data_IF_071276571575
#
_entry.id   IF_071276571575
#
_cell.length_a   1.000
_cell.length_b   1.000
_cell.length_c   1.000
_cell.angle_alpha   90.00
_cell.angle_beta   90.00
_cell.angle_gamma   90.00
#
_symmetry.space_group_name_H-M   'P 1'
#
loop_
_entity.id
_entity.type
_entity.pdbx_description
1 polymer ?
#
# COMPACT_ATOMS: atom_id res chain seq x y z
N UNK A 1 -3.48 -30.67 27.50
CA UNK A 1 -4.22 -29.44 28.03
C UNK A 1 -4.09 -28.84 26.42
N UNK A 2 -4.62 -28.69 25.52
CA UNK A 2 -4.54 -28.06 24.20
C UNK A 2 -4.92 -26.07 24.82
N UNK A 3 -3.51 -25.81 24.29
CA UNK A 3 -3.39 -24.23 24.07
C UNK A 3 -3.92 -23.99 23.12
N UNK A 4 -5.06 -23.12 22.95
CA UNK A 4 -6.27 -22.46 22.21
C UNK A 4 -5.53 -21.03 22.34
N UNK A 5 -4.26 -20.69 22.52
CA UNK A 5 -4.19 -19.35 22.21
C UNK A 5 -4.08 -18.23 21.35
N UNK A 6 -4.98 -17.47 21.04
CA UNK A 6 -5.88 -16.55 20.83
C UNK A 6 -4.99 -16.43 19.34
N UNK A 7 -5.87 -16.54 18.21
CA UNK A 7 -6.12 -15.50 16.95
C UNK A 7 -6.16 -14.36 17.32
N UNK A 8 -5.58 -13.49 17.68
CA UNK A 8 -5.86 -12.38 17.95
C UNK A 8 -6.09 -11.49 16.31
N UNK A 9 -7.40 -11.95 15.92
CA UNK A 9 -8.16 -11.20 14.73
C UNK A 9 -7.73 -9.68 14.75
N UNK A 10 -6.15 -9.22 14.16
CA UNK A 10 -6.52 -7.94 13.91
C UNK A 10 -7.17 -7.89 12.73
N UNK A 11 -8.36 -7.96 12.82
CA UNK A 11 -9.65 -7.31 11.92
C UNK A 11 -8.89 -5.87 12.02
N UNK A 12 -7.69 -5.32 11.46
CA UNK A 12 -7.50 -3.84 11.08
C UNK A 12 -8.74 -3.78 10.07
N UNK A 13 -9.17 -3.15 10.15
CA UNK A 13 -10.50 -2.30 9.34
C UNK A 13 -9.57 -2.42 7.66
N UNK A 14 -10.08 -3.44 6.95
CA UNK A 14 -9.36 -2.78 5.37
C UNK A 14 -9.88 -1.61 4.97
N UNK A 15 -9.77 -0.77 5.00
CA UNK A 15 -9.75 0.99 4.35
C UNK A 15 -10.05 0.25 2.56
N UNK A 16 -10.51 -1.06 2.54
CA UNK A 16 -11.30 -1.22 1.17
C UNK A 16 -12.14 -0.11 1.22
N UNK A 17 -12.24 0.82 0.92
CA UNK A 17 -13.09 1.75 -0.03
C UNK A 17 -14.06 1.08 -1.12
N UNK A 18 -14.74 0.50 -1.39
CA UNK A 18 -15.11 -0.51 -2.63
C UNK A 18 -14.30 0.82 -4.10
N UNK A 19 -13.49 0.83 -4.45
CA UNK A 19 -12.66 2.25 -5.40
C UNK A 19 -13.96 2.15 -6.67
N UNK A 20 -15.15 1.67 -6.52
CA UNK A 20 -16.00 1.24 -7.79
C UNK A 20 -17.53 1.92 -7.95
N UNK A 21 -17.53 3.10 -7.71
CA UNK A 21 -18.79 3.49 -8.37
C UNK A 21 -18.71 4.24 -9.98
N UNK A 22 -18.99 3.57 -10.50
CA UNK A 22 -19.14 3.51 -12.17
C UNK A 22 -18.23 4.91 -12.90
N UNK A 23 -18.45 6.10 -12.27
CA UNK A 23 -18.15 7.39 -13.15
C UNK A 23 -16.79 7.88 -12.68
N UNK A 24 -16.11 6.86 -11.78
CA UNK A 24 -14.61 7.51 -11.45
C UNK A 24 -13.43 7.10 -12.11
N UNK A 25 -13.79 6.03 -13.05
CA UNK A 25 -12.73 4.67 -13.87
C UNK A 25 -11.58 5.93 -14.86
N UNK A 26 -12.29 6.83 -15.11
CA UNK A 26 -11.60 7.89 -15.79
C UNK A 26 -9.95 9.17 -15.13
N UNK A 27 -10.84 8.68 -13.78
CA UNK A 27 -9.85 10.01 -12.68
C UNK A 27 -8.68 8.99 -12.17
N UNK A 28 -9.10 7.82 -12.16
CA UNK A 28 -8.33 6.55 -11.64
C UNK A 28 -6.86 6.40 -12.06
N UNK A 29 -6.99 6.25 -13.16
CA UNK A 29 -6.18 6.21 -14.43
C UNK A 29 -5.41 7.22 -14.62
N UNK A 30 -5.65 8.47 -14.34
CA UNK A 30 -4.95 9.62 -14.29
C UNK A 30 -4.19 9.81 -12.98
N UNK A 31 -4.23 9.41 -12.06
CA UNK A 31 -3.51 9.49 -10.85
C UNK A 31 -2.04 9.40 -11.31
N UNK A 32 -1.01 9.65 -11.46
CA UNK A 32 0.23 9.27 -11.50
C UNK A 32 0.81 7.99 -10.20
N UNK A 33 0.19 8.05 -9.26
CA UNK A 33 0.81 7.11 -8.44
C UNK A 33 -0.16 5.92 -8.17
N UNK A 34 -1.17 5.99 -8.81
CA UNK A 34 -2.22 4.75 -8.62
C UNK A 34 -1.60 3.44 -8.63
N UNK A 35 -0.99 2.61 -9.37
CA UNK A 35 0.08 1.70 -9.35
C UNK A 35 0.08 1.65 -7.93
N UNK A 36 1.09 2.47 -7.76
CA UNK A 36 2.29 2.85 -6.67
C UNK A 36 1.13 2.53 -5.21
N UNK A 37 -0.16 3.15 -5.18
CA UNK A 37 -0.90 3.11 -3.68
C UNK A 37 -1.45 1.35 -3.97
N UNK A 38 -2.00 1.04 -5.28
CA UNK A 38 -2.20 -0.09 -5.22
C UNK A 38 -1.33 -1.51 -4.89
N UNK A 39 0.12 -1.45 -4.78
CA UNK A 39 1.15 -2.20 -4.66
C UNK A 39 1.22 -2.09 -2.99
N UNK A 40 1.40 -1.18 -2.72
CA UNK A 40 1.25 -0.11 -1.24
C UNK A 40 0.10 -1.27 -0.76
N UNK A 41 -1.01 -1.06 -0.72
CA UNK A 41 -2.00 -2.47 -0.29
C UNK A 41 -1.89 -3.22 -0.51
N UNK A 42 -1.41 -4.00 -1.58
CA UNK A 42 -0.65 -5.94 -1.35
C UNK A 42 0.30 -6.20 -0.76
N UNK A 43 1.10 -4.94 -0.27
CA UNK A 43 2.50 -5.43 0.79
C UNK A 43 1.86 -5.81 2.08
N UNK A 44 0.52 -5.44 2.84
CA UNK A 44 -0.04 -5.98 3.69
C UNK A 44 -0.44 -7.49 3.78
N UNK A 45 -0.77 -8.17 2.17
CA UNK A 45 -1.63 -8.91 2.16
C UNK A 45 0.21 -10.26 2.13
N UNK A 46 1.16 -9.71 2.12
CA UNK A 46 2.31 -10.51 1.91
C UNK A 46 3.12 -10.55 3.44
N UNK A 47 2.70 -9.33 4.01
CA UNK A 47 2.67 -9.53 5.81
C UNK A 47 1.96 -10.59 6.43
N UNK A 48 0.77 -10.88 6.08
CA UNK A 48 -0.30 -11.73 6.05
C UNK A 48 0.02 -13.00 5.49
N UNK A 49 0.67 -13.57 4.30
CA UNK A 49 1.20 -14.53 3.88
C UNK A 49 2.33 -14.95 4.68
N UNK A 50 3.69 -13.62 5.15
CA UNK A 50 4.87 -14.21 6.10
C UNK A 50 4.20 -14.95 7.20
N UNK A 51 3.35 -14.00 7.93
CA UNK A 51 2.74 -14.60 9.13
C UNK A 51 1.95 -15.66 9.27
N UNK A 52 1.13 -16.28 7.95
CA UNK A 52 0.49 -17.80 8.26
C UNK A 52 1.88 -18.75 7.69
N UNK A 53 2.68 -18.47 7.27
CA UNK A 53 3.72 -19.05 7.02
C UNK A 53 4.88 -19.60 7.78
N UNK A 54 4.62 -18.78 9.59
CA UNK A 54 5.44 -18.64 10.60
C UNK A 54 4.63 -19.66 11.71
N UNK A 55 2.78 -19.54 11.27
CA UNK A 55 1.97 -19.73 12.20
C UNK A 55 1.50 -21.33 12.34
N UNK A 56 2.17 -21.62 11.21
CA UNK A 56 1.09 -23.13 10.94
C UNK A 56 2.19 -24.06 11.72
N UNK A 57 2.01 -25.69 11.92
CA UNK A 57 2.89 -26.50 12.73
C UNK A 57 3.90 -27.27 12.01
N UNK A 58 4.21 -26.70 11.05
CA UNK A 58 5.23 -26.66 9.90
C UNK A 58 5.43 -25.65 8.84
N UNK A 59 6.59 -25.04 9.52
CA UNK A 59 6.85 -23.27 8.92
C UNK A 59 6.81 -23.52 7.24
N UNK A 60 6.18 -22.89 6.72
CA UNK A 60 6.49 -23.08 4.90
C UNK A 60 7.49 -22.15 4.86
N UNK A 61 8.67 -22.77 4.80
CA UNK A 61 9.97 -21.44 3.86
C UNK A 61 9.84 -21.28 2.65
N UNK A 62 8.94 -21.78 1.81
CA UNK A 62 8.86 -21.94 0.11
C UNK A 62 8.27 -20.66 0.33
N UNK A 63 6.73 -20.69 0.77
CA UNK A 63 5.99 -19.16 1.20
C UNK A 63 6.55 -18.00 1.84
N UNK A 64 7.36 -18.33 2.63
CA UNK A 64 8.07 -17.09 3.50
C UNK A 64 9.17 -16.35 2.79
N UNK A 65 9.82 -17.70 1.96
CA UNK A 65 11.14 -16.77 0.74
C UNK A 65 10.23 -16.13 -0.42
N UNK A 66 9.27 -16.70 -0.68
CA UNK A 66 8.29 -16.39 -1.57
C UNK A 66 8.54 -14.71 -1.54
N UNK A 67 7.36 -14.75 -0.50
CA UNK A 67 6.54 -13.51 0.11
C UNK A 67 7.76 -12.36 0.61
N UNK A 68 9.05 -12.66 1.17
CA UNK A 68 9.90 -11.99 1.95
C UNK A 68 10.79 -11.21 0.50
N UNK A 69 10.99 -11.68 -0.81
CA UNK A 69 11.34 -11.08 -1.99
C UNK A 69 10.54 -10.47 -2.55
N UNK A 70 9.36 -11.06 -3.02
CA UNK A 70 7.70 -9.84 -3.06
C UNK A 70 7.94 -8.50 -2.82
N UNK A 71 7.94 -8.78 -1.60
CA UNK A 71 7.74 -7.73 -0.78
C UNK A 71 8.97 -6.68 -0.32
N UNK A 72 10.29 -7.60 -0.51
CA UNK A 72 11.09 -6.47 -0.67
C UNK A 72 11.29 -5.34 -2.00
N UNK A 73 11.39 -6.25 -3.16
CA UNK A 73 11.20 -5.60 -4.53
C UNK A 73 10.07 -4.61 -4.55
N UNK A 74 8.79 -4.91 -4.13
CA UNK A 74 8.53 -3.34 -4.27
C UNK A 74 8.13 -2.53 -3.72
N UNK A 75 8.52 -3.05 -2.58
CA UNK A 75 8.55 -1.98 -1.13
C UNK A 75 9.64 -1.03 -1.77
N UNK A 76 11.42 -1.85 -2.10
CA UNK A 76 12.32 -0.30 -3.20
C UNK A 76 11.54 -0.24 -4.44
N UNK A 77 10.65 -0.43 -4.84
CA UNK A 77 10.12 0.24 -6.00
C UNK A 77 9.18 1.13 -6.21
N UNK A 78 8.49 0.75 -4.68
CA UNK A 78 7.46 1.86 -3.99
C UNK A 78 8.26 3.36 -3.62
N UNK A 79 9.84 3.11 -3.46
CA UNK A 79 10.83 3.97 -2.94
C UNK A 79 11.06 5.26 -4.36
N UNK A 80 12.06 4.72 -5.00
CA UNK A 80 12.70 5.13 -5.76
C UNK A 80 12.18 4.54 -7.94
N UNK A 81 10.53 3.69 -7.33
CA UNK A 81 10.20 3.65 -8.84
C UNK A 81 11.19 2.07 -9.25
N UNK A 82 10.20 1.40 -10.15
CA UNK A 82 10.57 0.12 -10.72
C UNK A 82 9.79 -0.39 -11.58
N UNK A 83 9.88 0.01 -13.24
CA UNK A 83 9.79 -0.84 -14.49
C UNK A 83 8.81 -1.68 -14.61
N UNK A 84 10.10 -3.01 -13.83
CA UNK A 84 9.37 -4.32 -14.41
C UNK A 84 7.92 -4.18 -13.14
N UNK A 85 7.27 -3.36 -12.58
CA UNK A 85 6.31 -3.32 -11.30
C UNK A 85 5.27 -2.54 -11.98
N UNK A 86 5.90 -1.62 -12.98
CA UNK A 86 5.13 -0.38 -13.43
C UNK A 86 5.23 0.74 -12.09
N UNK A 87 6.38 0.64 -10.74
CA UNK A 87 6.28 1.57 -10.32
C UNK A 87 6.59 2.72 -10.44
N UNK A 88 6.81 3.82 -10.15
CA UNK A 88 6.99 4.95 -10.42
C UNK A 88 8.25 5.25 -9.40
N UNK A 89 7.68 5.32 -8.26
CA UNK A 89 8.21 5.93 -6.50
C UNK A 89 7.50 7.18 -6.61
N UNK A 90 7.89 7.35 -5.13
CA UNK A 90 7.32 9.12 -4.91
C UNK A 90 7.81 10.16 -4.62
N UNK A 91 7.67 11.01 -5.23
CA UNK A 91 8.39 12.34 -4.55
C UNK A 91 7.67 12.85 -3.27
N UNK A 92 6.75 12.36 -2.78
CA UNK A 92 5.67 13.28 -2.04
C UNK A 92 6.39 13.20 -0.13
N UNK A 93 6.90 14.02 0.18
CA UNK A 93 7.65 14.12 1.25
C UNK A 93 6.81 12.79 1.90
N UNK A 94 5.65 12.96 2.59
CA UNK A 94 4.91 12.11 3.38
C UNK A 94 4.86 10.56 3.24
N UNK A 95 4.60 10.45 2.29
CA UNK A 95 4.97 8.95 1.60
C UNK A 95 5.52 8.74 1.61
N UNK A 96 7.23 9.16 1.19
CA UNK A 96 8.49 8.73 1.00
C UNK A 96 9.09 8.45 2.58
N UNK A 97 8.69 9.29 3.15
CA UNK A 97 8.99 9.48 4.66
C UNK A 97 8.11 8.08 5.63
N UNK A 98 7.00 7.88 5.70
CA UNK A 98 6.81 6.47 6.06
C UNK A 98 7.12 5.59 5.45
N UNK A 99 7.30 5.22 3.88
CA UNK A 99 8.25 4.02 3.24
C UNK A 99 9.82 3.75 3.97
N UNK A 100 10.60 5.16 4.13
CA UNK A 100 11.77 4.74 4.84
C UNK A 100 11.87 4.51 6.23
N UNK A 101 10.61 4.84 7.02
CA UNK A 101 10.07 3.54 8.46
C UNK A 101 9.80 2.23 7.90
N UNK A 102 8.84 2.17 7.12
CA UNK A 102 8.30 0.94 6.91
C UNK A 102 10.24 -0.16 6.13
N UNK A 103 11.30 0.41 5.34
CA UNK A 103 12.13 0.05 5.11
C UNK A 103 13.42 -0.20 5.94
N UNK A 104 13.09 0.93 7.15
CA UNK A 104 14.42 0.67 7.69
C UNK A 104 13.96 -0.30 9.15
N UNK A 105 12.62 -0.89 9.48
CA UNK A 105 12.15 -1.69 10.29
C UNK A 105 12.38 -3.30 9.07
N UNK A 106 12.29 -2.91 8.19
CA UNK A 106 12.18 -4.33 6.97
C UNK A 106 13.83 -5.00 7.01
N UNK A 107 14.70 -4.04 7.36
CA UNK A 107 15.88 -4.26 7.25
C UNK A 107 16.32 -5.15 8.21
N UNK A 108 15.65 -4.51 9.45
CA UNK A 108 15.83 -5.35 10.89
C UNK A 108 14.74 -6.47 10.73
N UNK A 109 14.15 -6.80 10.31
CA UNK A 109 13.06 -8.24 10.29
C UNK A 109 13.97 -8.94 9.12
N UNK A 110 14.30 -8.48 8.18
CA UNK A 110 15.07 -9.54 7.15
C UNK A 110 15.97 -10.34 7.84
N UNK A 111 16.54 -9.89 8.86
CA UNK A 111 17.62 -10.74 9.71
C UNK A 111 17.45 -11.40 10.59
N UNK A 112 16.02 -11.43 11.29
CA UNK A 112 14.81 -12.45 12.12
C UNK A 112 14.52 -13.27 10.92
N UNK A 113 13.57 -13.46 9.91
CA UNK A 113 13.35 -13.78 9.13
C UNK A 113 14.31 -15.20 8.37
N UNK A 114 15.35 -14.64 8.00
CA UNK A 114 16.44 -15.17 7.46
C UNK A 114 17.04 -16.46 8.47
N UNK A 115 17.12 -15.91 9.72
CA UNK A 115 17.16 -17.11 10.82
C UNK A 115 16.37 -17.89 10.77
N UNK A 116 15.17 -17.95 10.60
CA UNK A 116 13.87 -19.26 10.49
C UNK A 116 14.37 -20.30 9.54
N UNK A 117 14.78 -19.39 8.16
CA UNK A 117 14.79 -19.95 6.33
C UNK A 117 16.55 -21.05 7.27
N UNK A 118 17.22 -20.66 8.22
CA UNK A 118 18.25 -21.62 8.59
C UNK A 118 18.24 -22.50 10.13
N UNK A 119 16.87 -22.85 9.99
CA UNK A 119 16.15 -23.63 11.12
C UNK A 119 16.25 -23.23 12.61
N UNK A 120 16.22 -22.05 12.93
CA UNK A 120 15.74 -21.10 14.21
C UNK A 120 14.71 -21.30 14.25
N UNK A 121 13.85 -21.74 15.42
CA UNK A 121 12.48 -21.92 15.55
C UNK A 121 11.55 -20.57 16.11
N UNK A 122 12.60 -19.14 16.35
CA UNK A 122 11.53 -18.45 17.38
C UNK A 122 10.93 -17.31 16.18
N UNK A 123 9.81 -18.67 15.95
CA UNK A 123 8.71 -17.63 15.20
C UNK A 123 8.18 -16.88 15.90
N UNK A 124 7.95 -16.37 16.94
CA UNK A 124 7.16 -15.41 18.01
C UNK A 124 7.84 -14.15 17.57
N UNK A 125 9.10 -13.97 17.58
CA UNK A 125 9.91 -12.84 17.54
C UNK A 125 9.65 -12.02 16.43
N UNK A 126 9.49 -13.09 15.56
CA UNK A 126 9.38 -12.92 13.28
C UNK A 126 8.08 -12.37 13.67
N UNK A 127 6.79 -13.20 14.28
CA UNK A 127 5.31 -12.58 13.63
C UNK A 127 5.45 -11.31 14.62
N UNK A 128 6.09 -11.24 16.14
CA UNK A 128 5.53 -9.61 16.23
C UNK A 128 6.38 -8.10 15.62
N UNK A 129 7.62 -8.99 15.05
CA UNK A 129 8.11 -8.19 13.61
C UNK A 129 7.18 -7.33 12.79
N UNK A 130 6.74 -8.98 11.94
CA UNK A 130 5.84 -8.85 11.08
C UNK A 130 5.01 -8.10 11.63
N UNK A 131 4.12 -7.95 12.58
CA UNK A 131 2.93 -7.15 13.14
C UNK A 131 3.39 -5.93 13.22
N UNK A 132 4.70 -5.66 13.52
CA UNK A 132 5.18 -3.95 13.74
C UNK A 132 5.25 -3.27 12.54
N UNK A 133 5.82 -4.01 11.43
CA UNK A 133 5.88 -3.76 9.79
C UNK A 133 4.56 -3.61 9.41
N UNK A 134 3.12 -4.21 9.67
CA UNK A 134 1.91 -4.63 9.21
C UNK A 134 1.30 -2.99 9.29
N UNK A 135 1.52 -2.11 10.64
CA UNK A 135 1.01 -1.02 11.37
C UNK A 135 2.17 0.10 10.53
N UNK A 136 3.02 -0.28 10.65
CA UNK A 136 4.06 0.74 9.55
C UNK A 136 3.42 1.49 7.97
N UNK A 137 3.48 -0.02 7.11
CA UNK A 137 2.76 -0.07 6.07
C UNK A 137 1.29 -0.02 5.63
N UNK A 138 0.83 0.15 7.10
CA UNK A 138 -0.93 0.60 7.04
C UNK A 138 -0.75 2.23 7.39
N UNK A 139 0.34 2.65 7.89
CA UNK A 139 0.31 4.16 7.53
C UNK A 139 0.34 4.54 6.57
N UNK A 140 1.96 3.91 5.83
CA UNK A 140 1.84 4.57 4.64
C UNK A 140 0.86 4.17 3.38
N UNK A 141 0.16 3.27 3.49
CA UNK A 141 -1.23 3.10 2.48
C UNK A 141 -2.29 4.73 2.98
N UNK A 142 -1.78 4.59 4.26
CA UNK A 142 -3.05 6.24 4.68
C UNK A 142 -2.72 7.65 3.92
N UNK A 143 -0.89 7.06 3.75
CA UNK A 143 -0.93 8.80 3.18
C UNK A 143 -1.35 8.55 1.80
N UNK A 144 -0.86 7.32 0.93
CA UNK A 144 -1.17 7.26 -0.63
C UNK A 144 -2.44 7.41 -0.30
N UNK A 145 -3.59 6.86 -0.11
CA UNK A 145 -5.14 7.13 0.36
C UNK A 145 -5.45 8.88 0.33
N UNK A 146 -4.77 9.31 1.65
CA UNK A 146 -4.77 10.74 1.32
C UNK A 146 -4.22 11.24 0.08
N UNK A 147 -3.26 11.23 -0.13
CA UNK A 147 -2.85 12.19 -1.67
C UNK A 147 -3.69 12.04 -2.73
N UNK A 148 -4.48 10.56 -3.18
CA UNK A 148 -5.97 10.45 -3.79
C UNK A 148 -6.72 10.82 -3.84
N UNK A 149 -7.06 11.37 -1.98
CA UNK A 149 -8.20 12.02 -1.78
C UNK A 149 -8.25 13.70 -2.38
N UNK A 150 -7.25 13.98 -2.31
CA UNK A 150 -6.79 15.55 -2.51
C UNK A 150 -6.74 15.17 -4.24
N UNK A 151 -6.42 14.60 -4.84
CA UNK A 151 -5.87 14.81 -6.52
C UNK A 151 -7.65 14.36 -7.01
N UNK A 152 -8.49 13.58 -6.61
CA UNK A 152 -9.78 13.54 -6.72
C UNK A 152 -10.67 14.65 -6.59
N UNK A 153 -10.23 15.53 -5.03
CA UNK A 153 -10.75 16.33 -4.81
C UNK A 153 -11.02 17.97 -5.98
N UNK A 154 -9.45 18.36 -6.29
CA UNK A 154 -8.51 19.32 -6.84
C UNK A 154 -9.26 18.73 -8.84
N UNK A 155 -9.55 17.82 -9.02
CA UNK A 155 -10.16 17.43 -10.50
C UNK A 155 -11.16 17.73 -10.41
N UNK A 156 -12.02 16.96 -9.35
CA UNK A 156 -13.85 17.48 -9.83
C UNK A 156 -13.65 18.90 -9.69
N UNK A 157 -12.85 19.68 -8.78
CA UNK A 157 -13.04 21.26 -8.69
C UNK A 157 -12.67 21.97 -10.08
N UNK A 158 -11.92 21.38 -10.23
CA UNK A 158 -11.28 21.97 -11.91
C UNK A 158 -12.33 21.74 -12.63
N UNK A 159 -13.44 20.07 -13.22
CA UNK A 159 -14.00 20.66 -13.66
C UNK A 159 -15.63 21.25 -13.79
N UNK A 160 -16.05 21.56 -12.79
CA UNK A 160 -16.82 22.40 -12.46
C UNK A 160 -16.34 24.24 -12.39
N UNK A 161 -15.27 24.49 -12.36
CA UNK A 161 -14.50 25.54 -12.86
C UNK A 161 -14.86 25.70 -14.49
N UNK A 162 -13.95 25.03 -15.16
CA UNK A 162 -14.09 24.84 -16.40
C UNK A 162 -15.29 24.75 -17.24
N UNK A 163 -16.10 24.10 -16.66
CA UNK A 163 -18.06 24.12 -16.80
C UNK A 163 -18.65 25.16 -17.06
N UNK A 164 -18.22 25.92 -15.62
CA UNK A 164 -18.16 27.59 -14.98
C UNK A 164 -17.83 28.59 -16.68
N UNK A 165 -16.90 28.32 -16.72
CA UNK A 165 -16.13 29.45 -17.40
C UNK A 165 -17.03 29.25 -19.03
N UNK A 166 -16.76 27.90 -19.47
CA UNK A 166 -16.93 27.26 -21.03
C UNK A 166 -18.91 28.33 -21.28
N UNK A 167 -19.14 27.84 -20.02
CA UNK A 167 -20.72 28.83 -20.22
C UNK A 167 -21.00 29.99 -20.05
N UNK A 168 -19.99 30.86 -19.61
CA UNK A 168 -19.93 32.10 -19.00
C UNK A 168 -18.94 32.37 -20.79
N UNK A 169 -18.31 32.30 -21.63
CA UNK A 169 -17.58 31.94 -22.80
C UNK A 169 -19.06 31.94 -23.47
N UNK A 170 -19.80 30.73 -23.78
CA UNK A 170 -20.85 30.51 -24.86
C UNK A 170 -22.02 31.37 -24.78
N UNK A 171 -22.35 32.56 -23.40
CA UNK A 171 -22.95 32.92 -23.57
C UNK A 171 -22.58 34.62 -23.89
N UNK A 172 -21.45 34.67 -23.51
CA UNK A 172 -20.84 35.79 -24.13
C UNK A 172 -20.92 35.95 -25.12
N UNK A 173 -20.66 34.91 -26.28
CA UNK A 173 -20.50 34.75 -27.61
C UNK A 173 -22.00 35.31 -28.23
N UNK A 174 -23.08 34.58 -27.88
CA UNK A 174 -24.54 34.76 -28.34
C UNK A 174 -25.04 36.14 -28.01
N UNK A 175 -24.71 36.78 -26.86
CA UNK A 175 -24.91 38.62 -27.13
C UNK A 175 -24.68 39.38 -28.02
N UNK A 176 -23.48 39.11 -28.92
CA UNK A 176 -22.83 39.61 -29.87
C UNK A 176 -23.35 39.46 -30.94
N UNK A 177 -24.63 38.84 -31.37
CA UNK A 177 -25.43 39.00 -32.77
C UNK A 177 -26.40 39.49 -32.25
#
# INVERSE_FOLDING_TARGET
MKKITKLALLALLLGTSPLVASSDYALTTKYKLFNDMKLAQNQQSLIVKMNQSLDSNKIDIKLLKHSKKQFTQVLLGLTSGNRNYKLRGTGIPMIKTKLLEVQTLWNSELKVLSRIESGNKNTEKAIAGLNKLMIKMSEAVIMYNKSYKRYKQSSMLSSIVNRHLGEKSALALNNIK
#
